data_IF_395052234031
#
_entry.id   IF_395052234031
#
_cell.length_a   1.000
_cell.length_b   1.000
_cell.length_c   1.000
_cell.angle_alpha   90.00
_cell.angle_beta   90.00
_cell.angle_gamma   90.00
#
_symmetry.space_group_name_H-M   'P 1'
#
loop_
_entity.id
_entity.type
_entity.pdbx_description
1 polymer ?
#
# COMPACT_ATOMS: atom_id res chain seq x y z
N UNK A 1 -52.97 25.01 16.75
CA UNK A 1 -51.52 25.14 16.94
C UNK A 1 -50.78 26.13 17.88
N UNK A 2 -50.26 25.53 18.63
CA UNK A 2 -49.63 26.35 19.65
C UNK A 2 -48.49 27.02 19.16
N UNK A 3 -48.41 28.63 19.48
CA UNK A 3 -47.01 29.50 19.61
C UNK A 3 -46.38 30.07 20.57
N UNK A 4 -45.55 29.96 20.73
CA UNK A 4 -44.10 30.38 21.47
C UNK A 4 -43.86 31.45 21.11
N UNK A 5 -43.18 32.72 22.10
CA UNK A 5 -42.22 34.07 21.49
C UNK A 5 -42.80 34.64 20.62
N UNK A 6 -42.31 35.45 20.74
CA UNK A 6 -42.42 36.86 19.83
C UNK A 6 -42.27 36.43 18.32
N UNK A 7 -42.94 36.42 17.64
CA UNK A 7 -42.56 36.08 16.14
C UNK A 7 -43.26 34.55 15.65
N UNK A 8 -43.34 33.75 16.76
CA UNK A 8 -43.88 33.06 16.69
C UNK A 8 -42.78 31.69 16.81
N UNK A 9 -41.20 32.07 17.13
CA UNK A 9 -40.01 31.46 17.05
C UNK A 9 -40.25 29.19 17.62
N UNK A 10 -41.49 29.24 18.56
CA UNK A 10 -41.70 28.12 18.69
C UNK A 10 -42.84 27.40 18.46
N UNK A 11 -43.36 26.70 17.51
CA UNK A 11 -44.71 26.46 17.24
C UNK A 11 -44.79 24.41 16.74
N UNK A 12 -45.79 24.44 17.24
CA UNK A 12 -46.12 22.94 17.51
C UNK A 12 -47.88 23.11 16.75
N UNK A 13 -47.77 21.93 15.67
CA UNK A 13 -49.55 21.74 14.50
C UNK A 13 -50.81 21.07 15.50
N UNK A 14 -52.08 21.02 14.93
CA UNK A 14 -52.67 20.49 15.64
C UNK A 14 -52.69 18.95 15.98
N UNK A 15 -51.62 18.38 15.15
CA UNK A 15 -51.03 16.90 15.20
C UNK A 15 -50.08 16.39 16.69
N UNK A 16 -49.89 17.77 16.95
CA UNK A 16 -49.06 17.40 18.27
C UNK A 16 -47.79 17.48 17.86
N UNK A 17 -47.02 17.74 16.83
CA UNK A 17 -45.93 17.76 15.92
C UNK A 17 -45.32 19.41 16.09
N UNK A 18 -43.76 19.65 16.43
CA UNK A 18 -42.79 20.02 16.37
C UNK A 18 -42.92 20.56 15.00
N UNK A 19 -43.28 21.81 14.55
CA UNK A 19 -43.20 22.57 13.13
C UNK A 19 -41.91 23.03 13.23
N UNK A 20 -41.37 24.12 14.31
CA UNK A 20 -40.93 25.13 14.06
C UNK A 20 -40.21 25.49 15.37
N UNK A 21 -38.79 25.66 15.66
CA UNK A 21 -37.44 26.06 17.02
C UNK A 21 -36.75 27.19 16.15
N UNK A 22 -36.76 28.25 16.64
CA UNK A 22 -36.15 29.13 17.02
C UNK A 22 -36.50 30.14 15.47
N UNK A 23 -37.45 29.98 14.47
CA UNK A 23 -38.13 30.33 13.59
C UNK A 23 -37.54 29.51 12.59
N UNK A 24 -37.18 28.42 12.65
CA UNK A 24 -36.75 27.15 11.46
C UNK A 24 -37.76 26.21 11.49
N UNK A 25 -38.39 26.16 10.21
CA UNK A 25 -39.62 25.42 10.27
C UNK A 25 -38.53 24.13 9.80
N UNK A 26 -39.09 22.67 10.55
CA UNK A 26 -38.85 21.24 10.82
C UNK A 26 -40.13 20.54 9.68
N UNK A 27 -39.09 19.60 9.48
CA UNK A 27 -40.44 18.52 8.86
C UNK A 27 -39.64 17.11 9.70
N UNK A 28 -40.33 16.33 10.37
CA UNK A 28 -39.98 15.55 11.12
C UNK A 28 -39.96 14.22 10.40
N UNK A 29 -39.07 12.77 10.84
CA UNK A 29 -39.71 11.83 10.19
C UNK A 29 -41.12 11.10 10.54
N UNK A 30 -41.32 10.55 10.36
CA UNK A 30 -42.72 9.79 10.67
C UNK A 30 -42.90 8.73 11.97
N UNK A 31 -41.31 8.30 11.79
CA UNK A 31 -40.86 7.00 12.50
C UNK A 31 -40.08 7.01 13.38
N UNK A 32 -39.82 6.73 14.67
CA UNK A 32 -38.95 5.94 15.34
C UNK A 32 -37.65 6.11 14.95
N UNK A 33 -36.18 6.21 14.45
CA UNK A 33 -34.77 5.55 14.19
C UNK A 33 -34.74 4.16 14.98
N UNK A 34 -33.75 3.53 14.06
CA UNK A 34 -33.85 2.07 14.49
C UNK A 34 -32.43 2.54 15.58
N UNK A 35 -31.97 1.02 15.97
CA UNK A 35 -30.86 1.28 16.74
C UNK A 35 -29.60 1.76 15.96
N UNK A 36 -28.81 2.75 16.60
CA UNK A 36 -27.54 3.16 15.88
C UNK A 36 -27.90 4.51 15.31
N UNK A 37 -29.43 4.99 14.68
CA UNK A 37 -29.09 5.98 13.94
C UNK A 37 -28.90 7.25 14.75
N UNK A 38 -28.65 8.65 13.64
CA UNK A 38 -28.73 9.62 14.46
C UNK A 38 -29.67 10.38 13.76
N UNK A 39 -30.47 11.71 14.02
CA UNK A 39 -31.18 12.15 13.22
C UNK A 39 -30.27 13.60 12.83
N UNK A 40 -30.49 13.29 11.34
CA UNK A 40 -30.09 14.61 10.50
C UNK A 40 -30.86 16.13 9.82
N UNK A 41 -29.88 16.75 9.52
CA UNK A 41 -30.64 17.80 9.07
C UNK A 41 -30.01 18.41 7.48
N UNK A 42 -30.34 18.22 6.46
CA UNK A 42 -30.56 18.64 5.16
C UNK A 42 -29.82 19.87 4.55
N UNK A 43 -29.82 20.36 5.59
CA UNK A 43 -29.49 21.96 5.70
C UNK A 43 -30.57 23.10 5.48
N UNK A 44 -31.83 22.47 5.08
CA UNK A 44 -33.25 23.21 4.72
C UNK A 44 -34.67 22.97 6.25
N UNK A 45 -34.13 22.22 6.71
CA UNK A 45 -35.02 21.82 7.74
C UNK A 45 -35.79 20.54 7.77
N UNK A 46 -35.21 19.76 6.44
CA UNK A 46 -36.05 18.25 6.68
C UNK A 46 -34.81 17.34 7.34
N UNK A 47 -35.48 16.49 8.31
CA UNK A 47 -35.26 15.48 9.27
C UNK A 47 -34.90 13.74 8.67
N UNK A 48 -33.85 13.38 8.82
CA UNK A 48 -33.99 12.24 8.47
C UNK A 48 -33.03 11.36 9.05
N UNK A 49 -33.50 9.86 9.53
CA UNK A 49 -32.62 8.67 10.23
C UNK A 49 -31.41 8.59 9.37
N UNK A 50 -30.51 8.38 9.88
CA UNK A 50 -28.97 7.88 8.87
C UNK A 50 -28.59 7.03 10.12
N UNK A 51 -27.48 6.16 9.89
CA UNK A 51 -26.94 5.80 10.79
C UNK A 51 -25.65 6.38 11.42
N UNK A 52 -25.43 6.06 12.38
CA UNK A 52 -24.73 6.81 13.53
C UNK A 52 -22.97 6.61 13.20
N UNK A 53 -22.54 7.61 12.59
CA UNK A 53 -21.48 7.17 12.05
C UNK A 53 -21.38 7.30 10.52
N UNK A 54 -22.36 7.10 9.64
CA UNK A 54 -22.04 7.18 8.55
C UNK A 54 -21.54 8.82 8.26
N UNK A 55 -20.48 8.89 7.91
CA UNK A 55 -19.17 9.98 7.44
C UNK A 55 -18.92 10.32 5.82
N UNK A 56 -19.48 10.94 5.32
CA UNK A 56 -20.02 10.95 3.92
C UNK A 56 -17.91 10.84 2.80
N UNK A 57 -17.51 11.24 3.46
CA UNK A 57 -15.64 10.67 3.09
C UNK A 57 -14.97 10.03 3.57
N UNK A 58 -15.59 9.02 4.65
CA UNK A 58 -14.88 7.86 4.76
C UNK A 58 -15.18 6.71 4.14
N UNK A 59 -14.10 5.94 4.07
CA UNK A 59 -14.03 4.83 2.97
C UNK A 59 -14.64 3.69 3.76
N UNK A 60 -15.74 3.41 3.59
CA UNK A 60 -16.87 2.31 3.89
C UNK A 60 -16.41 0.87 3.58
N UNK A 61 -16.91 0.09 4.29
CA UNK A 61 -16.61 -1.62 3.72
C UNK A 61 -17.72 -1.70 2.74
N UNK A 62 -17.79 -2.61 1.88
CA UNK A 62 -18.74 -2.47 0.82
C UNK A 62 -18.14 -1.48 -0.34
N UNK A 63 -17.31 -0.91 -0.26
CA UNK A 63 -16.89 0.30 -1.11
C UNK A 63 -17.77 1.28 -1.07
N UNK A 64 -16.98 2.70 -1.40
CA UNK A 64 -17.76 4.07 -2.50
C UNK A 64 -17.55 4.34 -3.98
N UNK A 65 -17.89 5.00 -4.07
CA UNK A 65 -18.16 5.38 -5.71
C UNK A 65 -18.25 6.90 -5.87
N UNK A 66 -17.18 7.44 -6.28
CA UNK A 66 -16.35 9.06 -6.11
C UNK A 66 -16.66 9.88 -7.75
N UNK A 67 -16.94 10.32 -8.17
CA UNK A 67 -17.20 11.19 -9.34
C UNK A 67 -15.74 11.96 -9.74
N UNK A 68 -14.97 11.72 -8.62
CA UNK A 68 -13.50 12.54 -8.44
C UNK A 68 -12.61 12.08 -7.88
N UNK A 69 -11.35 12.28 -7.75
CA UNK A 69 -10.42 11.59 -6.90
C UNK A 69 -10.72 11.55 -5.05
N UNK A 70 -10.93 10.00 -4.64
CA UNK A 70 -10.58 9.78 -3.99
C UNK A 70 -9.75 9.93 -2.58
N UNK A 71 -9.50 10.47 -1.71
CA UNK A 71 -7.97 10.46 -1.37
C UNK A 71 -8.15 9.61 0.31
N UNK A 72 -7.79 8.84 0.16
CA UNK A 72 -7.45 8.44 1.70
C UNK A 72 -6.08 8.54 1.98
N UNK A 73 -6.35 9.45 3.67
CA UNK A 73 -4.98 9.56 4.65
C UNK A 73 -5.22 10.25 5.85
N UNK A 74 -4.48 11.31 5.93
CA UNK A 74 -4.44 12.07 7.22
C UNK A 74 -3.97 13.09 6.45
N UNK A 75 -4.84 14.61 7.41
CA UNK A 75 -4.04 15.73 6.56
C UNK A 75 -3.50 16.67 7.31
N UNK A 76 -2.88 16.06 8.45
CA UNK A 76 -1.81 16.32 9.42
C UNK A 76 -0.60 15.51 9.88
N UNK A 77 -0.04 16.22 10.81
CA UNK A 77 1.48 15.77 10.07
C UNK A 77 1.64 13.94 10.73
N UNK A 78 0.84 13.11 11.18
CA UNK A 78 0.74 11.77 11.54
C UNK A 78 0.59 10.95 10.29
N UNK A 79 1.07 9.80 10.40
CA UNK A 79 1.62 8.75 9.42
C UNK A 79 0.03 7.68 8.78
N UNK A 80 -0.10 7.17 7.61
CA UNK A 80 -1.48 6.50 7.73
C UNK A 80 -0.85 4.85 7.70
N UNK A 81 -1.15 4.46 8.82
CA UNK A 81 -1.24 3.11 8.86
C UNK A 81 -2.42 2.59 8.15
N UNK A 82 -2.27 1.45 8.05
CA UNK A 82 -3.43 0.40 7.15
C UNK A 82 -2.86 -0.81 8.30
N UNK A 83 -4.37 -1.37 8.96
CA UNK A 83 -4.10 -2.57 10.22
C UNK A 83 -4.87 -3.46 9.97
N UNK A 84 -5.23 -4.96 10.57
CA UNK A 84 -6.01 -5.76 10.38
C UNK A 84 -6.56 -6.74 11.88
N UNK A 85 -7.10 -6.68 12.63
CA UNK A 85 -6.81 -7.12 13.88
C UNK A 85 -6.37 -6.34 14.92
N UNK A 86 -5.90 -4.98 14.43
CA UNK A 86 -5.20 -3.75 15.26
C UNK A 86 -3.75 -4.48 15.57
N UNK A 87 -3.53 -5.12 14.54
CA UNK A 87 -2.08 -5.40 13.96
C UNK A 87 -1.89 -4.38 12.43
N UNK A 88 -0.94 -3.65 13.15
CA UNK A 88 -0.16 -2.61 11.40
C UNK A 88 0.19 -3.91 10.04
N UNK A 89 -0.14 -3.93 9.20
CA UNK A 89 0.61 -4.54 8.01
C UNK A 89 0.84 -3.83 6.90
N UNK A 90 0.61 -2.17 6.59
CA UNK A 90 1.39 -1.46 5.64
C UNK A 90 1.37 -0.27 6.72
N UNK A 91 2.20 1.01 6.15
CA UNK A 91 1.80 1.94 6.63
C UNK A 91 2.70 3.05 5.34
N UNK A 92 2.24 4.30 5.19
CA UNK A 92 2.54 5.24 4.30
C UNK A 92 3.06 6.30 5.47
N UNK A 93 4.80 6.59 5.68
CA UNK A 93 5.51 7.23 6.61
C UNK A 93 6.39 7.68 5.64
N UNK A 94 6.44 9.50 5.98
CA UNK A 94 7.67 10.29 5.34
C UNK A 94 7.50 9.93 3.78
N UNK A 95 6.48 9.75 3.02
CA UNK A 95 6.48 9.55 1.70
C UNK A 95 6.68 8.14 1.16
N UNK A 96 7.05 7.31 2.10
CA UNK A 96 7.91 5.89 1.65
C UNK A 96 6.65 4.75 2.03
N UNK A 97 6.32 3.88 1.47
CA UNK A 97 5.30 2.72 1.87
C UNK A 97 5.99 1.39 2.57
N UNK A 98 5.88 1.36 3.57
CA UNK A 98 6.53 0.03 4.39
C UNK A 98 5.43 -0.92 4.60
N UNK A 99 5.54 -2.10 4.14
CA UNK A 99 4.99 -3.74 4.35
C UNK A 99 5.57 -4.15 5.18
N UNK A 100 4.64 -4.39 6.45
CA UNK A 100 5.19 -5.19 7.46
C UNK A 100 6.71 -4.56 8.15
N UNK A 101 6.87 -3.41 8.39
CA UNK A 101 7.92 -2.40 8.51
C UNK A 101 7.29 -0.67 8.99
N UNK A 102 7.31 -0.50 10.06
CA UNK A 102 7.02 0.38 10.88
C UNK A 102 7.65 1.59 10.40
N UNK A 103 9.15 1.67 9.80
CA UNK A 103 10.07 2.98 9.56
C UNK A 103 10.60 2.61 8.39
N UNK A 104 10.22 2.78 7.40
CA UNK A 104 10.68 2.42 6.16
C UNK A 104 11.60 3.70 5.26
N UNK A 105 12.44 3.20 5.22
CA UNK A 105 13.83 4.09 5.22
C UNK A 105 14.09 4.15 3.37
N UNK A 106 13.31 3.54 2.74
CA UNK A 106 13.03 4.06 0.89
C UNK A 106 11.77 3.79 0.16
N UNK A 107 11.58 4.10 -0.25
CA UNK A 107 10.43 4.66 -1.21
C UNK A 107 9.14 3.25 -1.05
N UNK A 108 9.88 2.36 -1.20
CA UNK A 108 9.00 0.77 -0.68
C UNK A 108 10.19 0.54 -0.26
N UNK A 109 9.40 -0.32 1.35
CA UNK A 109 10.35 -1.11 2.51
C UNK A 109 9.33 -2.11 2.39
N UNK A 110 10.39 -3.40 2.34
CA UNK A 110 9.59 -4.60 2.82
C UNK A 110 10.42 -5.80 3.87
N UNK A 111 9.29 -5.78 5.13
CA UNK A 111 9.73 -6.97 6.16
C UNK A 111 11.01 -5.88 7.11
N UNK A 112 10.38 -6.34 8.38
CA UNK A 112 10.88 -5.44 9.66
C UNK A 112 12.36 -5.21 9.06
N UNK A 113 12.47 -4.20 9.88
CA UNK A 113 14.31 -3.98 9.72
C UNK A 113 14.79 -3.63 8.30
N UNK A 114 13.61 -2.98 7.36
CA UNK A 114 14.21 -2.90 5.98
C UNK A 114 14.95 -3.68 4.94
N UNK A 115 14.16 -4.90 5.04
CA UNK A 115 15.13 -6.27 4.59
C UNK A 115 15.03 -5.97 2.88
N UNK A 116 13.93 -5.76 2.74
CA UNK A 116 13.77 -5.61 1.08
C UNK A 116 13.55 -3.86 1.03
N UNK A 117 14.45 -3.35 -0.11
CA UNK A 117 14.19 -1.92 -0.34
C UNK A 117 14.40 -1.38 -1.84
N UNK A 118 13.51 -0.72 -2.51
CA UNK A 118 13.89 0.07 -3.50
C UNK A 118 13.60 1.58 -3.30
N UNK A 119 14.35 2.35 -3.92
CA UNK A 119 14.64 3.64 -3.79
C UNK A 119 14.11 4.20 -4.41
N UNK A 120 14.23 5.66 -4.64
CA UNK A 120 13.34 6.67 -5.50
C UNK A 120 13.63 6.66 -7.13
N UNK A 121 14.63 5.95 -6.98
CA UNK A 121 14.64 6.16 -8.54
C UNK A 121 14.67 4.80 -9.50
N UNK A 122 13.75 3.61 -8.26
CA UNK A 122 13.31 3.01 -8.64
C UNK A 122 14.24 1.47 -8.54
N UNK A 123 15.36 1.26 -8.19
CA UNK A 123 16.68 0.77 -8.20
C UNK A 123 16.12 0.04 -6.78
N UNK A 124 16.49 -1.50 -6.75
CA UNK A 124 16.50 -2.33 -5.96
C UNK A 124 17.61 -1.95 -5.04
N UNK A 125 17.99 -1.54 -3.75
CA UNK A 125 18.81 -1.47 -2.88
C UNK A 125 18.97 -2.16 -1.60
N UNK A 126 18.24 -3.23 -1.69
CA UNK A 126 18.60 -4.14 -0.58
C UNK A 126 17.82 -5.11 -0.99
N UNK A 127 18.06 -6.30 -0.54
CA UNK A 127 17.55 -7.42 -0.09
C UNK A 127 18.56 -8.60 0.57
N UNK A 128 17.32 -8.80 1.92
CA UNK A 128 17.49 -9.87 2.89
C UNK A 128 18.50 -9.31 3.98
N UNK A 129 18.21 -7.75 3.83
CA UNK A 129 19.63 -6.43 4.72
C UNK A 129 20.96 -6.68 3.98
N UNK A 130 21.05 -7.19 2.69
CA UNK A 130 21.95 -7.42 1.84
C UNK A 130 21.87 -5.75 1.09
N UNK A 131 23.09 -4.83 0.93
CA UNK A 131 22.91 -3.46 0.08
C UNK A 131 23.16 -4.32 -0.79
N UNK A 132 22.76 -3.64 -2.19
CA UNK A 132 23.15 -4.10 -3.74
C UNK A 132 23.27 -2.55 -4.27
N UNK A 133 24.20 -2.38 -5.23
CA UNK A 133 25.02 -1.57 -6.12
C UNK A 133 24.13 -2.08 -7.68
N UNK A 134 23.48 -1.74 -8.56
CA UNK A 134 22.74 -2.42 -9.90
C UNK A 134 23.93 -1.14 -10.77
N UNK A 135 24.57 -1.44 -12.25
CA UNK A 135 25.08 -0.93 -13.31
C UNK A 135 23.93 -0.26 -13.51
N UNK A 136 24.48 1.22 -13.85
CA UNK A 136 23.42 2.28 -14.12
C UNK A 136 23.24 2.22 -15.83
N UNK A 137 23.91 1.17 -16.40
CA UNK A 137 23.89 1.11 -18.07
C UNK A 137 23.27 -0.24 -18.34
N UNK A 138 22.92 -0.45 -19.54
CA UNK A 138 22.83 -1.53 -20.46
C UNK A 138 24.07 -2.27 -20.59
N UNK A 139 24.38 -3.62 -20.89
CA UNK A 139 25.66 -4.23 -21.17
C UNK A 139 25.88 -3.69 -22.81
N UNK A 140 27.25 -3.33 -22.87
CA UNK A 140 27.55 -2.92 -24.19
C UNK A 140 28.12 -4.10 -25.46
N UNK A 141 27.88 -5.67 -24.48
CA UNK A 141 28.43 -6.59 -25.44
C UNK A 141 27.33 -7.59 -25.50
N UNK A 142 26.53 -8.46 -26.32
CA UNK A 142 26.03 -9.69 -26.39
C UNK A 142 26.63 -10.97 -25.05
N UNK A 143 25.73 -11.58 -24.77
CA UNK A 143 26.64 -12.91 -23.58
C UNK A 143 27.23 -11.93 -22.00
N UNK A 144 26.61 -11.26 -21.90
CA UNK A 144 27.10 -10.28 -20.51
C UNK A 144 25.74 -10.70 -18.97
N UNK A 145 26.35 -11.03 -18.18
CA UNK A 145 25.85 -11.60 -16.91
C UNK A 145 26.37 -10.35 -15.92
N UNK A 146 25.27 -10.59 -15.36
CA UNK A 146 25.09 -9.62 -14.05
C UNK A 146 26.17 -10.47 -13.02
N UNK A 147 27.57 -10.07 -12.26
CA UNK A 147 28.36 -10.66 -11.49
C UNK A 147 28.56 -9.51 -10.13
N UNK A 148 28.62 -10.74 -8.91
CA UNK A 148 29.28 -9.54 -8.09
C UNK A 148 30.62 -9.39 -8.24
N UNK A 149 30.60 -7.93 -7.67
CA UNK A 149 32.22 -7.48 -7.97
C UNK A 149 32.98 -7.69 -6.45
N UNK A 150 32.70 -7.52 -5.65
CA UNK A 150 32.84 -7.13 -3.96
C UNK A 150 32.37 -8.04 -3.31
N UNK A 151 32.81 -9.52 -2.28
CA UNK A 151 32.17 -10.16 -1.33
C UNK A 151 31.41 -9.02 -0.19
N UNK A 152 31.94 -7.93 -0.24
CA UNK A 152 30.99 -7.20 0.86
C UNK A 152 30.35 -6.39 -0.10
N UNK A 153 28.80 -6.50 0.08
CA UNK A 153 27.70 -5.06 -0.10
C UNK A 153 27.02 -5.61 -1.90
N UNK A 154 27.53 -6.71 -2.15
CA UNK A 154 26.67 -6.83 -3.41
C UNK A 154 26.70 -6.02 -4.62
N UNK A 155 28.06 -5.22 -4.90
CA UNK A 155 27.90 -4.40 -6.14
C UNK A 155 27.99 -5.18 -7.52
N UNK A 156 26.98 -4.93 -8.12
CA UNK A 156 26.82 -5.85 -9.69
C UNK A 156 27.28 -5.03 -10.49
N UNK A 157 27.78 -6.06 -11.38
CA UNK A 157 28.16 -5.56 -12.64
C UNK A 157 28.27 -6.32 -13.69
N UNK A 158 27.99 -5.65 -15.07
CA UNK A 158 28.07 -6.64 -16.15
C UNK A 158 29.24 -7.15 -16.44
N UNK A 159 29.13 -8.67 -16.32
CA UNK A 159 30.50 -9.33 -16.54
C UNK A 159 30.15 -10.13 -18.16
N UNK A 160 31.20 -10.05 -18.97
CA UNK A 160 31.14 -11.59 -19.72
C UNK A 160 31.18 -12.96 -19.34
N UNK A 161 29.76 -13.82 -19.65
CA UNK A 161 30.13 -15.17 -19.13
C UNK A 161 31.25 -15.87 -19.65
N UNK A 162 32.12 -15.42 -18.69
CA UNK A 162 33.53 -16.83 -19.36
C UNK A 162 33.24 -17.87 -18.29
N UNK A 163 32.50 -18.04 -17.46
CA UNK A 163 32.26 -19.36 -16.73
C UNK A 163 30.78 -19.38 -16.96
N UNK A 164 30.19 -21.09 -16.54
CA UNK A 164 29.14 -21.86 -16.49
C UNK A 164 28.00 -21.14 -15.87
N UNK A 165 27.12 -20.46 -16.47
CA UNK A 165 25.45 -20.53 -16.17
C UNK A 165 25.07 -22.34 -16.55
N UNK A 166 24.43 -23.10 -15.60
CA UNK A 166 24.18 -24.03 -15.67
C UNK A 166 22.90 -24.46 -16.95
N UNK A 167 23.04 -24.70 -18.43
CA UNK A 167 21.90 -24.95 -19.16
C UNK A 167 22.46 -25.56 -20.18
N UNK A 168 22.13 -26.83 -20.15
CA UNK A 168 21.98 -27.87 -21.34
C UNK A 168 21.63 -27.56 -22.76
N UNK A 169 22.83 -28.40 -23.71
CA UNK A 169 21.97 -29.09 -24.95
C UNK A 169 22.75 -28.33 -25.93
N UNK A 170 23.53 -27.15 -26.05
CA UNK A 170 24.48 -27.02 -27.62
C UNK A 170 25.91 -27.26 -27.36
N UNK A 171 26.41 -28.41 -28.23
CA UNK A 171 27.49 -28.34 -28.20
C UNK A 171 28.66 -27.67 -28.77
N UNK A 172 29.76 -26.84 -27.80
CA UNK A 172 30.88 -26.14 -28.02
C UNK A 172 31.21 -24.88 -27.40
N UNK A 173 30.72 -25.04 -25.98
CA UNK A 173 31.15 -24.11 -25.33
C UNK A 173 31.10 -24.40 -23.88
N UNK A 174 32.00 -25.28 -23.24
CA UNK A 174 32.24 -25.29 -22.06
C UNK A 174 33.33 -24.98 -21.34
N UNK A 175 32.81 -24.37 -19.50
CA UNK A 175 34.28 -23.81 -18.81
C UNK A 175 35.04 -24.87 -18.33
N UNK A 176 34.38 -26.07 -18.05
CA UNK A 176 35.33 -27.31 -17.90
C UNK A 176 35.03 -28.37 -18.40
N UNK A 177 35.61 -28.96 -19.04
CA UNK A 177 35.69 -30.55 -20.13
C UNK A 177 36.13 -31.50 -18.79
N UNK A 178 35.19 -32.01 -18.25
CA UNK A 178 35.50 -33.25 -16.96
C UNK A 178 34.78 -34.39 -17.95
N UNK A 179 36.76 -34.73 -18.94
CA UNK A 179 36.40 -35.92 -19.42
C UNK A 179 36.57 -37.37 -18.88
N UNK A 180 36.07 -38.31 -19.41
CA UNK A 180 36.47 -39.69 -18.90
C UNK A 180 38.19 -40.12 -19.91
N UNK A 181 38.52 -39.67 -19.11
CA UNK A 181 39.99 -40.27 -19.44
C UNK A 181 39.54 -42.40 -19.56
N UNK A 182 40.61 -42.77 -21.04
CA UNK A 182 40.35 -44.09 -21.33
C UNK A 182 41.34 -44.58 -20.64
N UNK A 183 41.39 -44.26 -19.54
CA UNK A 183 42.04 -45.52 -18.25
C UNK A 183 41.78 -46.45 -17.88
N UNK A 184 40.41 -46.91 -18.10
CA UNK A 184 39.56 -47.76 -17.83
C UNK A 184 39.39 -48.31 -16.22
N UNK A 185 39.24 -46.93 -15.63
CA UNK A 185 39.01 -47.04 -14.25
C UNK A 185 37.84 -45.83 -13.98
N UNK A 186 36.73 -45.77 -14.13
CA UNK A 186 35.97 -44.81 -14.49
C UNK A 186 35.89 -43.34 -13.17
N UNK A 187 37.18 -42.64 -13.36
CA UNK A 187 37.26 -41.64 -12.35
C UNK A 187 37.65 -40.66 -12.82
N UNK A 188 36.78 -39.47 -12.91
CA UNK A 188 37.48 -37.66 -13.39
C UNK A 188 37.82 -37.36 -12.64
N UNK A 189 38.69 -37.08 -13.10
CA UNK A 189 39.84 -35.52 -12.31
C UNK A 189 39.78 -34.55 -13.51
N UNK A 190 39.99 -33.13 -12.72
CA UNK A 190 40.17 -32.13 -13.63
C UNK A 190 41.56 -31.75 -13.62
N UNK A 191 41.92 -31.33 -15.21
CA UNK A 191 43.56 -31.66 -15.22
C UNK A 191 43.70 -30.03 -15.47
N UNK A 192 44.41 -29.65 -14.57
CA UNK A 192 45.10 -28.35 -14.17
C UNK A 192 45.99 -27.76 -15.29
#
# INVERSE_FOLDING_TARGET
MLTVGNGDLFQVNSSGNIVKINNITYSWPSLQGGANQVLTNNGSGGLTWVAAGACTTCFHNNGDSFTGLATLGTNDAYELAFETGGTEKMRIAFGNVGIGDTTPLSLLTVGNGDLFQVNSSGNIVKINNITYSWPSSAPTAVNQVLSVQTVAGGILQWASATQVSNDSGAAGSYVARIKATADGVGSYRAVL
#
